data_IF_648755226199
#
_entry.id   IF_648755226199
#
_cell.length_a   1.000
_cell.length_b   1.000
_cell.length_c   1.000
_cell.angle_alpha   90.00
_cell.angle_beta   90.00
_cell.angle_gamma   90.00
#
_symmetry.space_group_name_H-M   'P 1'
#
loop_
_entity.id
_entity.type
_entity.pdbx_description
1 polymer ?
#
# COMPACT_ATOMS: atom_id res chain seq x y z
N UNK A 1 -4.35 32.91 0.69
CA UNK A 1 -3.15 32.03 0.54
C UNK A 1 -3.07 31.18 -0.36
N UNK A 2 -1.70 30.71 -1.14
CA UNK A 2 -1.64 29.87 -2.56
C UNK A 2 -2.35 29.34 -1.87
N UNK A 3 -2.44 28.05 -0.74
CA UNK A 3 -3.18 26.71 -0.36
C UNK A 3 -4.34 26.50 -0.90
N UNK A 4 -5.13 28.27 -0.87
CA UNK A 4 -6.64 28.32 -0.84
C UNK A 4 -7.18 27.91 -2.40
N UNK A 5 -6.11 28.92 -3.59
CA UNK A 5 -6.11 28.87 -4.72
C UNK A 5 -6.05 27.28 -5.36
N UNK A 6 -5.24 26.89 -4.64
CA UNK A 6 -4.34 25.58 -5.02
C UNK A 6 -6.02 24.54 -4.89
N UNK A 7 -6.44 24.44 -3.87
CA UNK A 7 -7.71 23.44 -3.56
C UNK A 7 -8.81 24.10 -4.21
N UNK A 8 -8.92 25.15 -4.52
CA UNK A 8 -10.37 25.75 -5.61
C UNK A 8 -9.99 25.17 -6.81
N UNK A 9 -9.14 25.24 -7.33
CA UNK A 9 -8.54 24.67 -8.81
C UNK A 9 -8.71 23.47 -8.67
N UNK A 10 -8.37 22.22 -7.61
CA UNK A 10 -8.48 20.82 -7.58
C UNK A 10 -9.76 20.30 -7.48
N UNK A 11 -10.53 20.87 -7.08
CA UNK A 11 -12.40 21.19 -6.51
C UNK A 11 -13.04 21.53 -7.86
N UNK A 12 -12.12 22.47 -8.76
CA UNK A 12 -12.86 22.46 -10.29
C UNK A 12 -12.98 21.45 -10.90
N UNK A 13 -11.64 21.21 -10.77
CA UNK A 13 -10.94 20.02 -11.80
C UNK A 13 -11.62 18.71 -11.31
N UNK A 14 -11.67 18.10 -10.13
CA UNK A 14 -12.73 16.81 -10.09
C UNK A 14 -14.12 16.96 -10.03
N UNK A 15 -15.11 18.42 -10.11
CA UNK A 15 -15.80 18.69 -10.58
C UNK A 15 -16.21 18.43 -12.04
N UNK A 16 -15.19 18.80 -13.02
CA UNK A 16 -15.20 18.67 -14.48
C UNK A 16 -14.93 17.32 -15.61
N UNK A 17 -13.97 16.53 -14.06
CA UNK A 17 -13.27 15.29 -14.12
C UNK A 17 -13.34 14.30 -13.47
N UNK A 18 -14.55 14.39 -12.63
CA UNK A 18 -14.67 13.26 -11.61
C UNK A 18 -13.95 12.00 -11.61
N UNK A 19 -14.34 11.16 -12.66
CA UNK A 19 -14.17 9.64 -13.30
C UNK A 19 -12.92 9.48 -13.77
N UNK A 20 -11.65 10.53 -13.88
CA UNK A 20 -9.95 10.24 -13.98
C UNK A 20 -9.63 9.79 -12.70
N UNK A 21 -9.07 8.62 -12.21
CA UNK A 21 -8.31 8.44 -11.18
C UNK A 21 -7.30 9.65 -10.58
N UNK A 22 -6.64 10.22 -11.40
CA UNK A 22 -5.27 11.00 -11.79
C UNK A 22 -5.53 12.34 -11.03
N UNK A 23 -6.83 12.73 -11.36
CA UNK A 23 -6.86 14.07 -10.68
C UNK A 23 -7.52 14.55 -9.51
N UNK A 24 -8.14 13.20 -8.57
CA UNK A 24 -7.88 12.58 -7.25
C UNK A 24 -6.90 12.25 -6.74
N UNK A 25 -5.86 11.30 -7.41
CA UNK A 25 -4.71 11.25 -7.23
C UNK A 25 -3.60 12.71 -6.72
N UNK A 26 -3.75 13.20 -7.84
CA UNK A 26 -2.75 14.66 -7.50
C UNK A 26 -3.48 15.79 -6.56
N UNK A 27 -4.80 15.70 -5.97
CA UNK A 27 -5.57 16.24 -4.82
C UNK A 27 -5.01 15.74 -3.92
N UNK A 28 -5.29 14.73 -3.48
CA UNK A 28 -5.02 13.63 -2.54
C UNK A 28 -2.97 13.63 -2.26
N UNK A 29 -2.49 13.90 -2.93
CA UNK A 29 -1.03 13.99 -3.17
C UNK A 29 -1.01 15.62 -2.78
N UNK A 30 -1.39 16.13 -3.06
CA UNK A 30 -1.01 17.77 -2.84
C UNK A 30 -1.44 18.02 -1.15
N UNK A 31 -2.74 17.25 -1.13
CA UNK A 31 -3.06 17.58 0.88
C UNK A 31 -2.24 17.02 1.38
N UNK A 32 -1.84 15.55 1.19
CA UNK A 32 -0.68 15.22 2.10
C UNK A 32 0.49 15.57 2.65
N UNK A 33 1.21 16.07 0.66
CA UNK A 33 2.43 16.29 1.04
C UNK A 33 2.25 17.61 1.96
N UNK A 34 0.96 18.62 2.35
CA UNK A 34 1.48 20.27 2.83
C UNK A 34 0.84 19.70 4.49
N UNK A 35 0.76 18.20 4.71
CA UNK A 35 0.17 18.20 6.15
C UNK A 35 -1.41 18.23 6.43
N UNK A 36 -2.24 18.56 5.18
CA UNK A 36 -3.72 18.03 5.64
C UNK A 36 -4.49 16.81 5.53
N UNK A 37 -4.42 16.54 6.39
CA UNK A 37 -4.34 14.55 6.29
C UNK A 37 -5.53 14.45 6.20
N UNK A 38 -6.25 15.31 7.17
CA UNK A 38 -7.75 14.92 7.59
C UNK A 38 -8.81 15.50 6.49
N UNK A 39 -8.44 16.49 5.20
CA UNK A 39 -8.76 16.44 4.28
C UNK A 39 -8.94 15.65 3.37
N UNK A 40 -7.18 15.40 3.04
CA UNK A 40 -6.98 14.12 2.51
C UNK A 40 -7.71 12.77 2.05
N UNK A 41 -8.18 12.43 3.88
CA UNK A 41 -8.45 11.16 4.18
C UNK A 41 -10.59 11.47 3.56
N UNK A 42 -10.98 12.73 3.68
CA UNK A 42 -12.58 13.14 3.72
C UNK A 42 -12.20 13.04 1.90
N UNK A 43 -11.42 13.48 1.36
CA UNK A 43 -11.21 13.20 0.06
C UNK A 43 -11.13 12.43 -0.72
N UNK A 44 -10.46 10.85 -0.11
CA UNK A 44 -10.32 9.76 -0.70
C UNK A 44 -11.89 9.39 -0.67
N UNK A 45 -12.62 9.47 0.45
CA UNK A 45 -13.93 8.91 0.28
C UNK A 45 -14.73 9.39 -0.50
N UNK A 46 -14.64 10.36 -1.08
CA UNK A 46 -15.34 11.63 -1.97
C UNK A 46 -15.23 11.04 -3.40
N UNK A 47 -13.74 10.68 -3.83
CA UNK A 47 -13.30 9.87 -4.89
C UNK A 47 -13.34 8.84 -5.05
N UNK A 48 -13.57 7.84 -3.69
CA UNK A 48 -14.26 6.35 -4.28
C UNK A 48 -15.71 6.78 -4.59
N UNK A 49 -16.70 6.85 -3.87
CA UNK A 49 -17.95 7.41 -4.22
C UNK A 49 -18.04 8.25 -5.76
N UNK A 50 -16.93 8.68 -6.07
CA UNK A 50 -17.33 9.57 -7.32
C UNK A 50 -16.99 8.20 -8.61
N UNK A 51 -15.75 7.32 -8.38
CA UNK A 51 -15.19 6.45 -9.19
C UNK A 51 -15.32 5.22 -9.62
N UNK A 52 -15.10 4.67 -10.72
CA UNK A 52 -15.84 3.67 -10.95
C UNK A 52 -15.55 1.97 -10.10
N UNK A 53 -15.93 1.07 -9.97
CA UNK A 53 -15.38 0.28 -8.53
C UNK A 53 -13.83 -0.63 -8.92
N UNK A 54 -13.70 -0.43 -10.26
CA UNK A 54 -12.41 -0.96 -10.83
C UNK A 54 -11.28 -0.35 -10.57
N UNK A 55 -11.71 0.72 -10.24
CA UNK A 55 -10.13 2.11 -9.84
C UNK A 55 -10.32 2.28 -8.12
N UNK A 56 -11.21 1.59 -7.57
CA UNK A 56 -11.21 2.00 -6.64
C UNK A 56 -10.05 1.41 -5.64
N UNK A 57 -9.14 0.00 -6.08
CA UNK A 57 -8.45 -0.54 -5.14
C UNK A 57 -7.09 0.31 -5.58
N UNK A 58 -6.91 0.74 -6.53
CA UNK A 58 -5.86 1.45 -7.28
C UNK A 58 -5.53 2.77 -6.41
N UNK A 59 -6.84 3.17 -6.45
CA UNK A 59 -6.56 4.92 -5.64
C UNK A 59 -6.13 4.85 -4.27
N UNK A 60 -6.51 3.54 -3.67
CA UNK A 60 -6.81 3.42 -1.98
C UNK A 60 -5.47 2.93 -1.75
N UNK A 61 -4.90 1.98 -2.70
CA UNK A 61 -3.43 1.69 -2.68
C UNK A 61 -2.80 2.91 -3.08
N UNK A 62 -2.55 3.86 -3.82
CA UNK A 62 -2.24 5.11 -3.55
C UNK A 62 -2.27 6.18 -2.81
N UNK A 63 -3.35 5.89 -1.97
CA UNK A 63 -3.50 6.50 -0.90
C UNK A 63 -2.62 6.21 0.75
N UNK A 64 -2.64 4.99 0.05
CA UNK A 64 -2.13 4.24 1.52
C UNK A 64 -0.59 4.57 1.44
N UNK A 65 0.02 4.25 0.42
CA UNK A 65 1.21 5.16 0.40
C UNK A 65 1.69 6.50 0.59
N UNK A 66 0.80 7.08 0.53
CA UNK A 66 0.60 8.63 0.89
C UNK A 66 1.11 8.99 2.28
N UNK A 67 -0.34 7.65 3.21
CA UNK A 67 0.03 7.66 4.86
C UNK A 67 1.45 7.29 5.18
N UNK A 68 1.92 6.46 4.32
CA UNK A 68 3.28 6.48 4.75
C UNK A 68 4.46 6.91 4.73
N UNK A 69 4.02 8.01 3.83
CA UNK A 69 5.33 9.15 3.10
C UNK A 69 4.96 10.37 3.77
N UNK A 70 3.75 10.72 3.78
CA UNK A 70 3.37 12.16 4.63
C UNK A 70 2.88 11.78 6.39
N UNK A 71 1.47 10.77 6.40
CA UNK A 71 1.18 10.64 7.48
C UNK A 71 1.33 9.95 8.57
N UNK A 72 1.16 9.14 8.93
CA UNK A 72 0.96 7.95 9.78
C UNK A 72 1.02 6.51 9.39
N UNK A 73 2.22 5.82 9.30
CA UNK A 73 2.13 4.11 8.74
C UNK A 73 1.27 3.06 9.68
N UNK A 74 1.16 3.33 10.33
CA UNK A 74 -0.30 2.69 10.89
C UNK A 74 -1.50 2.88 10.28
N UNK A 75 -1.54 4.29 9.89
CA UNK A 75 -2.68 4.55 9.19
C UNK A 75 -2.56 3.72 7.79
N UNK A 76 -1.75 4.16 6.90
CA UNK A 76 -1.21 3.30 5.70
C UNK A 76 -1.48 1.42 6.00
N UNK A 77 -0.61 1.16 6.87
CA UNK A 77 -1.07 -0.04 7.28
C UNK A 77 -2.79 -0.62 7.67
N UNK A 78 -3.36 0.11 8.13
CA UNK A 78 -5.21 0.04 7.95
C UNK A 78 -6.08 -0.32 6.66
N UNK A 79 -5.23 1.13 6.03
CA UNK A 79 -6.31 0.96 4.79
C UNK A 79 -5.52 -0.10 3.86
N UNK A 80 -4.62 -0.70 3.77
CA UNK A 80 -3.97 -1.93 3.23
C UNK A 80 -4.54 -2.88 3.65
N UNK A 81 -4.63 -3.10 5.07
CA UNK A 81 -5.41 -4.18 5.07
C UNK A 81 -6.87 -4.70 5.38
N UNK A 82 -7.23 -2.82 4.65
CA UNK A 82 -9.16 -3.12 4.83
C UNK A 82 -8.90 -3.56 2.64
N UNK A 83 -8.09 -3.03 2.11
CA UNK A 83 -8.24 -4.07 0.60
C UNK A 83 -7.51 -5.41 0.78
N UNK A 84 -6.70 -5.65 1.59
CA UNK A 84 -6.56 -7.05 1.50
C UNK A 84 -7.42 -8.43 2.28
N UNK A 85 -8.34 -7.62 3.28
CA UNK A 85 -9.50 -8.63 3.69
C UNK A 85 -10.62 -8.67 2.96
N UNK A 86 -10.46 -7.70 1.96
CA UNK A 86 -11.49 -8.04 0.91
C UNK A 86 -11.21 -8.64 -0.31
N UNK A 87 -10.05 -8.58 -1.06
CA UNK A 87 -8.99 -8.84 -1.95
C UNK A 87 -7.57 -9.33 -1.34
N UNK A 88 -7.77 -10.97 -0.49
CA UNK A 88 -6.62 -11.36 -0.10
C UNK A 88 -5.48 -12.09 -0.89
N UNK A 89 -6.31 -12.23 -2.49
CA UNK A 89 -5.21 -12.67 -3.45
C UNK A 89 -4.87 -11.54 -4.23
N UNK A 90 -4.66 -10.23 -4.27
CA UNK A 90 -4.31 -9.24 -4.68
C UNK A 90 -3.08 -8.74 -4.57
N UNK A 91 -2.12 -9.78 -5.28
CA UNK A 91 -0.64 -9.61 -5.26
C UNK A 91 0.04 -8.18 -5.71
N UNK A 92 -0.70 -7.68 -6.38
CA UNK A 92 -0.12 -6.16 -7.17
C UNK A 92 -0.15 -5.66 -5.41
N UNK A 93 -1.17 -5.48 -4.84
CA UNK A 93 -1.34 -4.82 -3.55
C UNK A 93 -0.36 -5.19 -2.53
N UNK A 94 -0.60 -6.47 -2.23
CA UNK A 94 0.47 -7.36 -1.11
C UNK A 94 2.60 -6.42 -1.77
N UNK A 95 2.86 -6.88 -2.75
CA UNK A 95 3.88 -5.94 -3.28
C UNK A 95 4.23 -4.53 -2.99
N UNK A 96 3.61 -3.96 -3.08
CA UNK A 96 3.74 -2.49 -2.60
C UNK A 96 3.29 -2.66 -0.50
N UNK A 97 2.48 -2.75 -0.16
CA UNK A 97 2.62 -2.94 0.79
C UNK A 97 3.65 -3.42 1.65
N UNK A 98 4.30 -4.34 0.73
CA UNK A 98 5.81 -5.24 1.33
C UNK A 98 6.82 -3.98 1.17
N UNK A 99 6.52 -2.97 -0.28
CA UNK A 99 7.65 -2.24 -0.45
C UNK A 99 7.77 -1.23 0.87
N UNK A 100 6.77 -0.97 0.92
CA UNK A 100 6.21 -0.03 1.91
C UNK A 100 6.94 0.10 3.56
N UNK A 101 6.59 -1.55 3.93
CA UNK A 101 7.14 -1.85 5.21
C UNK A 101 8.38 -2.39 5.70
N UNK A 102 9.45 -2.73 4.21
CA UNK A 102 10.57 -2.95 3.81
C UNK A 102 10.76 -1.55 4.24
N UNK A 103 10.93 -0.46 3.78
CA UNK A 103 11.25 0.56 3.54
C UNK A 103 11.22 1.82 4.98
N UNK A 104 10.56 0.99 5.78
CA UNK A 104 10.57 1.74 7.20
C UNK A 104 10.91 0.85 8.11
N UNK A 105 11.38 -0.63 7.52
CA UNK A 105 11.76 -1.69 8.32
C UNK A 105 12.93 -1.40 9.50
N UNK A 106 13.87 -0.33 9.41
CA UNK A 106 14.54 0.30 10.45
C UNK A 106 14.21 0.20 11.85
N UNK A 107 12.86 0.40 11.51
CA UNK A 107 12.13 1.14 13.00
C UNK A 107 11.55 0.12 13.78
N UNK A 108 11.39 -0.61 12.69
CA UNK A 108 10.44 -2.34 13.25
C UNK A 108 10.79 -3.67 11.89
N UNK A 109 11.49 -4.10 12.12
CA UNK A 109 11.33 -5.60 11.29
C UNK A 109 10.77 -6.44 11.17
N UNK A 110 10.16 -6.63 12.35
CA UNK A 110 9.29 -7.72 13.06
C UNK A 110 7.61 -7.33 11.86
N UNK A 111 7.31 -6.48 11.78
CA UNK A 111 6.09 -6.06 10.67
C UNK A 111 6.36 -6.32 9.23
N UNK A 112 7.48 -6.26 8.45
CA UNK A 112 7.90 -6.76 7.29
C UNK A 112 7.77 -8.30 7.26
N UNK A 113 8.13 -8.95 8.44
CA UNK A 113 8.43 -10.21 8.59
C UNK A 113 6.93 -10.98 8.81
N UNK A 114 6.12 -10.24 9.61
CA UNK A 114 4.62 -11.14 9.84
C UNK A 114 3.95 -10.28 8.42
N UNK A 115 4.11 -9.76 7.63
CA UNK A 115 3.52 -9.61 6.39
C UNK A 115 3.98 -10.35 5.25
N UNK A 116 5.18 -10.68 5.02
CA UNK A 116 5.54 -11.99 4.26
C UNK A 116 5.22 -13.40 5.09
N UNK A 117 5.25 -13.53 6.15
CA UNK A 117 4.01 -14.72 6.99
C UNK A 117 3.06 -14.87 6.60
N UNK A 118 2.16 -13.25 6.75
CA UNK A 118 0.89 -13.18 6.00
C UNK A 118 0.41 -13.92 4.38
N UNK A 119 1.55 -13.59 3.72
CA UNK A 119 1.27 -13.64 1.82
C UNK A 119 1.71 -14.88 1.52
N UNK A 120 3.05 -15.62 2.30
CA UNK A 120 3.14 -16.75 2.43
C UNK A 120 2.15 -17.84 2.61
N UNK A 121 1.39 -17.67 3.91
CA UNK A 121 0.62 -18.66 4.11
C UNK A 121 -0.98 -18.28 3.10
N UNK A 122 -0.92 -18.09 2.41
CA UNK A 122 -2.00 -17.75 0.95
C UNK A 122 -2.26 -18.80 0.52
N UNK A 123 -3.00 -19.37 -0.48
CA UNK A 123 -3.12 -20.07 -1.73
C UNK A 123 -3.31 -19.76 -2.84
N UNK A 124 -2.23 -19.18 -3.21
CA UNK A 124 -1.70 -18.34 -4.64
C UNK A 124 -1.26 -19.81 -5.47
N UNK A 125 -1.27 -19.40 -6.84
CA UNK A 125 -0.32 -19.83 -7.94
C UNK A 125 1.10 -20.14 -7.11
N UNK A 126 1.79 -21.34 -8.02
CA UNK A 126 3.54 -21.60 -7.71
C UNK A 126 4.00 -20.74 -7.98
N UNK A 127 3.90 -19.64 -9.18
CA UNK A 127 4.35 -18.57 -10.01
C UNK A 127 4.63 -17.15 -9.23
N UNK A 128 3.71 -17.36 -7.95
CA UNK A 128 2.96 -15.80 -7.21
C UNK A 128 3.45 -16.51 -5.93
N UNK A 129 3.99 -17.51 -5.70
CA UNK A 129 4.52 -18.00 -4.24
C UNK A 129 5.62 -18.39 -4.31
N UNK A 130 6.21 -18.72 -5.39
CA UNK A 130 7.68 -18.70 -6.05
C UNK A 130 8.09 -16.72 -6.00
N UNK A 131 7.57 -16.19 -6.90
CA UNK A 131 7.84 -15.10 -6.52
C UNK A 131 8.11 -14.14 -4.92
N UNK A 132 7.08 -14.61 -4.26
CA UNK A 132 6.80 -13.33 -2.39
C UNK A 132 8.38 -14.68 -1.75
N UNK A 133 8.21 -15.79 -2.14
CA UNK A 133 9.66 -16.53 -1.38
C UNK A 133 10.43 -15.94 -1.99
N UNK A 134 11.20 -15.64 -3.13
CA UNK A 134 12.19 -14.76 -3.77
C UNK A 134 12.22 -13.54 -2.79
N UNK A 135 11.32 -12.95 -2.83
CA UNK A 135 11.15 -11.24 -2.05
C UNK A 135 11.75 -11.86 -1.04
N UNK A 136 11.30 -12.62 -0.01
CA UNK A 136 11.24 -12.79 1.55
C UNK A 136 12.82 -13.21 1.66
N UNK A 137 13.64 -13.97 0.71
CA UNK A 137 14.82 -14.97 0.91
C UNK A 137 15.54 -13.07 1.04
N UNK A 138 15.69 -12.60 -0.01
CA UNK A 138 16.06 -11.26 -0.79
C UNK A 138 16.14 -10.52 0.66
N UNK A 139 14.69 -9.90 1.51
CA UNK A 139 15.05 -9.14 2.47
C UNK A 139 15.52 -9.91 3.45
N UNK A 140 15.50 -11.46 3.69
CA UNK A 140 16.22 -11.81 4.98
C UNK A 140 17.50 -11.63 5.45
N UNK A 141 18.24 -12.00 3.87
CA UNK A 141 19.87 -11.84 3.27
C UNK A 141 20.12 -10.10 3.36
N UNK A 142 19.46 -9.31 2.95
CA UNK A 142 19.65 -8.09 3.64
C UNK A 142 19.90 -7.47 4.72
N UNK A 143 18.92 -8.25 5.61
CA UNK A 143 19.00 -8.52 7.09
C UNK A 143 19.98 -8.85 7.47
N UNK A 144 20.82 -9.65 6.78
CA UNK A 144 21.87 -10.66 7.51
C UNK A 144 21.19 -11.50 8.41
N UNK A 145 20.50 -12.17 8.74
CA UNK A 145 19.59 -13.10 9.50
C UNK A 145 19.21 -14.01 8.65
N UNK A 146 20.15 -15.15 8.97
CA UNK A 146 20.56 -16.19 8.48
C UNK A 146 19.58 -17.23 9.07
N UNK A 147 19.12 -17.17 10.33
CA UNK A 147 17.81 -17.93 10.92
C UNK A 147 16.47 -17.70 9.96
N UNK A 148 16.07 -16.87 10.07
CA UNK A 148 15.15 -16.37 8.94
C UNK A 148 15.34 -16.60 7.17
N UNK A 149 16.50 -16.88 7.05
CA UNK A 149 16.86 -17.31 6.02
C UNK A 149 16.52 -18.85 5.57
N UNK A 150 17.01 -19.54 6.92
CA UNK A 150 16.91 -21.29 7.03
C UNK A 150 14.89 -21.18 7.34
N UNK A 151 14.99 -20.22 7.84
CA UNK A 151 12.95 -20.43 7.95
C UNK A 151 12.32 -20.18 6.38
N UNK A 152 13.07 -19.35 5.92
CA UNK A 152 11.93 -19.19 4.18
C UNK A 152 12.67 -20.34 3.13
N UNK A 153 13.34 -21.05 3.80
CA UNK A 153 13.53 -22.24 2.78
C UNK A 153 13.11 -23.54 3.05
N UNK A 154 12.86 -23.86 4.28
CA UNK A 154 11.68 -24.56 4.69
C UNK A 154 10.59 -24.59 4.22
N UNK A 155 10.41 -23.68 4.64
CA UNK A 155 8.42 -22.86 3.84
C UNK A 155 8.64 -23.14 2.86
N UNK A 156 9.34 -22.72 1.79
CA UNK A 156 9.63 -22.73 0.54
C UNK A 156 9.38 -24.07 -0.56
N UNK A 157 10.01 -25.22 1.22
CA UNK A 157 10.11 -26.42 0.68
C UNK A 157 8.96 -27.18 1.01
N UNK A 158 8.12 -27.02 1.70
CA UNK A 158 7.23 -27.54 2.51
C UNK A 158 6.23 -26.95 1.55
N UNK A 159 5.69 -26.03 0.69
CA UNK A 159 5.07 -25.23 -0.32
C UNK A 159 4.97 -25.95 -1.61
N UNK A 160 6.08 -26.58 -2.12
CA UNK A 160 6.43 -27.04 -3.25
C UNK A 160 5.58 -28.41 -3.03
#
# INVERSE_FOLDING_TARGET
>A
GDATLADAAHEAAVKKFRRLPEVWGAWLNALMARGAHEEGRKTLQRAVDALPQAQHVELISKFAQLEFRHGAPERGRTVFDGILSNYPKRVDVWSVYLDMEIRIAEADPQVARRLFERVTALRLSSKKMKFFFKRYLAYARAAADDELVEHVKEKARAWV
#
